data_IF_669425848796
#
_entry.id   IF_669425848796
#
_cell.length_a   1.000
_cell.length_b   1.000
_cell.length_c   1.000
_cell.angle_alpha   90.00
_cell.angle_beta   90.00
_cell.angle_gamma   90.00
#
_symmetry.space_group_name_H-M   'P 1'
#
loop_
_entity.id
_entity.type
_entity.pdbx_description
1 polymer ?
#
# COMPACT_ATOMS: atom_id res chain seq x y z
N UNK A 1 -12.95 -14.44 5.74
CA UNK A 1 -13.87 -13.54 4.67
C UNK A 1 -12.83 -12.22 4.90
N UNK A 2 -11.92 -12.46 3.75
CA UNK A 2 -10.57 -11.65 3.86
C UNK A 2 -9.59 -11.97 2.80
N UNK A 3 -8.93 -10.91 2.43
CA UNK A 3 -7.49 -11.44 1.46
C UNK A 3 -6.70 -10.65 2.19
N UNK A 4 -5.59 -10.77 1.87
CA UNK A 4 -4.21 -9.68 2.06
C UNK A 4 -3.17 -10.48 1.67
N UNK A 5 -2.17 -9.29 1.12
CA UNK A 5 -0.86 -9.83 1.05
C UNK A 5 0.16 -8.88 1.88
N UNK A 6 1.17 -9.56 2.38
CA UNK A 6 2.46 -8.92 2.85
C UNK A 6 4.11 -8.93 2.13
N UNK A 7 4.49 -7.76 2.26
CA UNK A 7 5.57 -7.80 1.35
C UNK A 7 6.94 -7.10 2.06
N UNK A 8 7.67 -7.26 1.58
CA UNK A 8 8.82 -6.55 1.86
C UNK A 8 9.83 -5.99 0.11
N UNK A 9 10.18 -4.81 0.35
CA UNK A 9 11.16 -4.29 -0.96
C UNK A 9 12.70 -4.07 -1.09
N UNK A 10 13.30 -5.30 -1.51
CA UNK A 10 14.70 -4.94 -0.54
C UNK A 10 15.05 -3.70 -1.49
N UNK A 11 15.09 -3.46 -2.48
CA UNK A 11 15.52 -1.87 -3.15
C UNK A 11 15.59 -0.57 -1.72
N UNK A 12 14.33 -0.84 -1.51
CA UNK A 12 13.87 0.64 -0.63
C UNK A 12 14.15 0.12 1.04
N UNK A 13 14.16 -1.31 1.80
CA UNK A 13 13.90 -1.84 2.89
C UNK A 13 12.70 -1.60 3.03
N UNK A 14 11.34 -1.08 3.02
CA UNK A 14 10.63 -1.21 3.04
C UNK A 14 9.78 -2.61 3.10
N UNK A 15 9.03 -2.48 4.55
CA UNK A 15 7.76 -3.46 4.79
C UNK A 15 6.37 -2.68 4.76
N UNK A 16 5.78 -3.73 4.19
CA UNK A 16 4.28 -3.53 3.80
C UNK A 16 3.29 -4.44 3.82
N UNK A 17 1.46 -4.18 4.46
CA UNK A 17 0.55 -4.99 3.93
C UNK A 17 -0.43 -4.25 3.16
N UNK A 18 -1.23 -4.91 2.69
CA UNK A 18 -2.27 -4.69 2.27
C UNK A 18 -3.42 -5.84 2.35
N UNK A 19 -4.66 -5.15 2.92
CA UNK A 19 -5.63 -6.00 3.06
C UNK A 19 -7.29 -5.52 2.62
N UNK A 20 -8.38 -6.13 2.21
CA UNK A 20 -9.87 -6.16 1.49
C UNK A 20 -10.78 -7.33 2.59
N UNK A 21 -11.55 -7.08 2.50
CA UNK A 21 -13.06 -7.28 2.96
C UNK A 21 -14.23 -6.83 2.87
N UNK A 22 -15.37 -7.41 3.18
CA UNK A 22 -16.55 -7.47 2.47
C UNK A 22 -17.02 -7.08 4.24
N UNK A 23 -15.99 -6.40 5.45
CA UNK A 23 -16.50 -5.84 6.97
C UNK A 23 -16.29 -4.67 7.12
N UNK A 24 -16.83 -3.75 7.93
CA UNK A 24 -16.36 -2.32 8.05
C UNK A 24 -14.81 -2.14 8.61
N UNK A 25 -14.42 -0.96 7.99
CA UNK A 25 -12.83 -1.05 8.77
C UNK A 25 -11.95 -2.16 8.66
N UNK A 26 -11.73 -3.04 7.96
CA UNK A 26 -10.73 -3.71 7.98
C UNK A 26 -9.28 -2.90 8.08
N UNK A 27 -9.06 -2.06 7.98
CA UNK A 27 -7.70 -1.38 8.11
C UNK A 27 -7.53 -1.21 9.75
N UNK A 28 -8.61 -1.44 10.45
CA UNK A 28 -8.40 -1.31 12.42
C UNK A 28 -8.37 -2.70 12.96
N UNK A 29 -8.13 -3.49 12.09
CA UNK A 29 -8.91 -5.01 12.74
C UNK A 29 -8.22 -5.94 12.17
N UNK A 30 -7.29 -6.09 10.86
CA UNK A 30 -6.60 -7.27 10.63
C UNK A 30 -5.02 -6.63 10.53
N UNK A 31 -4.78 -5.47 9.92
CA UNK A 31 -2.76 -5.34 9.66
C UNK A 31 -2.51 -4.61 10.52
N UNK A 32 -0.71 -4.88 11.03
CA UNK A 32 -0.42 -4.38 12.33
C UNK A 32 0.67 -4.22 11.61
N UNK A 33 1.84 -2.83 12.20
CA UNK A 33 3.03 -2.42 11.51
C UNK A 33 3.77 -1.86 12.83
N UNK A 34 5.13 -2.50 12.59
CA UNK A 34 5.92 -1.67 13.78
C UNK A 34 6.96 -1.23 12.66
N UNK A 35 7.86 0.09 12.89
CA UNK A 35 9.28 0.30 11.97
C UNK A 35 10.33 -0.65 12.69
N UNK A 36 11.46 -0.69 11.51
CA UNK A 36 12.29 -1.45 12.31
C UNK A 36 12.34 -3.29 12.84
N UNK A 37 10.70 -3.43 12.76
CA UNK A 37 10.37 -4.63 13.06
C UNK A 37 10.02 -5.53 11.98
N UNK A 38 8.42 -5.01 11.34
CA UNK A 38 7.79 -6.08 10.23
C UNK A 38 6.58 -5.02 10.19
N UNK A 39 5.55 -6.37 9.50
CA UNK A 39 4.40 -5.99 9.57
C UNK A 39 3.55 -7.40 9.46
N UNK A 40 2.35 -7.47 9.78
CA UNK A 40 2.05 -8.52 10.20
C UNK A 40 -0.04 -8.73 10.01
N UNK A 41 -0.46 -9.67 9.40
CA UNK A 41 -2.02 -9.77 9.45
C UNK A 41 -2.58 -10.71 9.63
N UNK A 42 -3.73 -10.40 10.55
CA UNK A 42 -4.17 -11.63 11.45
C UNK A 42 -5.66 -11.43 10.40
N UNK A 43 -6.11 -12.71 10.39
CA UNK A 43 -7.58 -12.88 9.44
C UNK A 43 -7.92 -13.81 10.02
N UNK A 44 -9.68 -14.53 9.47
CA UNK A 44 -10.19 -15.29 9.71
C UNK A 44 -10.59 -15.16 10.92
N UNK A 45 -10.47 -16.03 11.90
CA UNK A 45 -11.19 -16.05 13.44
C UNK A 45 -10.14 -15.55 14.22
N UNK A 46 -9.37 -14.95 13.94
CA UNK A 46 -8.14 -13.50 14.47
C UNK A 46 -9.18 -12.74 15.22
N UNK A 47 -8.55 -12.00 16.46
CA UNK A 47 -8.64 -10.87 16.91
C UNK A 47 -7.20 -9.77 16.50
N UNK A 48 -7.32 -8.72 16.75
CA UNK A 48 -5.91 -7.58 16.76
C UNK A 48 -4.99 -8.39 17.05
N UNK A 49 -5.23 -8.47 18.62
CA UNK A 49 -4.10 -8.89 19.01
C UNK A 49 -3.16 -10.28 18.71
N UNK A 50 -3.73 -11.10 17.96
CA UNK A 50 -2.93 -12.29 17.07
C UNK A 50 -2.08 -11.77 15.92
N UNK A 51 -1.82 -10.55 15.72
CA UNK A 51 -0.68 -9.60 14.52
C UNK A 51 -0.08 -8.91 15.88
N UNK A 52 -0.52 -8.33 16.57
CA UNK A 52 0.50 -7.70 17.62
C UNK A 52 1.25 -8.74 18.34
N UNK A 53 0.92 -9.67 18.52
CA UNK A 53 1.55 -10.85 19.53
C UNK A 53 3.02 -11.61 18.57
N UNK A 54 2.34 -11.51 17.11
CA UNK A 54 3.43 -11.89 16.16
C UNK A 54 4.68 -10.96 16.09
N UNK A 55 3.90 -9.92 15.87
CA UNK A 55 5.43 -8.91 15.59
C UNK A 55 6.44 -8.49 17.13
N UNK A 56 5.32 -9.08 18.43
CA UNK A 56 6.19 -8.88 19.36
C UNK A 56 7.12 -9.87 19.71
N UNK A 57 6.85 -10.90 18.73
CA UNK A 57 7.67 -12.05 19.39
C UNK A 57 8.98 -11.66 18.24
N UNK A 58 8.51 -11.20 16.88
CA UNK A 58 9.90 -10.98 15.50
C UNK A 58 10.50 -9.27 16.61
N UNK A 59 9.93 -8.58 17.41
CA UNK A 59 10.84 -7.26 18.25
C UNK A 59 11.58 -7.61 19.19
N UNK A 60 11.19 -9.54 19.97
CA UNK A 60 12.19 -10.10 20.49
C UNK A 60 13.44 -10.73 20.03
N UNK A 61 13.60 -10.94 18.54
CA UNK A 61 14.47 -11.39 17.53
C UNK A 61 13.79 -12.52 17.66
N UNK A 62 12.58 -13.05 17.61
CA UNK A 62 12.27 -14.32 17.13
C UNK A 62 12.46 -14.36 15.02
N UNK A 63 12.30 -15.32 14.42
CA UNK A 63 12.01 -14.59 12.98
C UNK A 63 10.99 -15.09 13.01
N UNK A 64 10.03 -14.45 11.79
CA UNK A 64 8.89 -14.58 11.38
C UNK A 64 7.70 -15.94 11.33
N UNK A 65 9.02 -17.08 10.91
CA UNK A 65 8.44 -18.38 10.55
C UNK A 65 8.32 -19.44 12.41
N UNK A 66 9.00 -18.71 13.58
CA UNK A 66 9.01 -19.04 14.67
C UNK A 66 7.67 -18.35 15.24
N UNK A 67 7.68 -17.30 15.06
CA UNK A 67 6.54 -16.35 15.70
C UNK A 67 5.31 -16.84 14.74
N UNK A 68 5.34 -17.46 13.75
CA UNK A 68 4.01 -17.86 12.52
C UNK A 68 3.53 -19.13 13.80
N UNK A 69 4.54 -20.15 13.55
CA UNK A 69 4.46 -21.36 14.36
C UNK A 69 3.84 -21.62 15.58
N UNK A 70 4.83 -20.31 16.69
CA UNK A 70 4.58 -20.38 17.98
C UNK A 70 2.78 -20.27 18.29
N UNK A 71 2.38 -19.23 17.60
CA UNK A 71 0.59 -19.34 17.45
C UNK A 71 -0.37 -19.92 16.86
N UNK A 72 0.66 -20.26 15.70
CA UNK A 72 -0.52 -21.71 15.21
C UNK A 72 -0.26 -23.08 15.81
N UNK A 73 0.50 -22.42 16.95
CA UNK A 73 0.40 -23.78 18.08
C UNK A 73 -0.40 -23.54 19.64
N UNK A 74 -1.89 -22.45 18.98
CA UNK A 74 -2.21 -22.36 20.49
C UNK A 74 -3.46 -23.17 20.33
N UNK A 75 -4.42 -23.45 21.11
CA UNK A 75 -5.63 -24.52 20.78
C UNK A 75 -6.42 -23.96 20.25
N UNK A 76 -7.01 -22.48 20.12
CA UNK A 76 -7.60 -22.25 19.23
C UNK A 76 -7.57 -21.46 17.72
N UNK A 77 -5.88 -21.76 17.57
CA UNK A 77 -5.31 -21.51 16.58
C UNK A 77 -6.15 -21.85 15.28
N UNK A 78 -6.95 -23.25 14.97
CA UNK A 78 -7.50 -23.96 13.72
C UNK A 78 -8.12 -22.80 12.62
N UNK A 79 -9.10 -21.82 13.74
CA UNK A 79 -10.25 -21.08 13.14
C UNK A 79 -9.55 -19.97 12.79
N UNK A 80 -7.89 -19.78 12.51
CA UNK A 80 -7.74 -18.78 12.37
C UNK A 80 -6.09 -18.56 11.14
N UNK A 81 -5.94 -17.27 10.52
CA UNK A 81 -4.76 -17.35 9.85
C UNK A 81 -4.09 -15.93 9.99
N UNK A 82 -2.64 -16.29 9.94
CA UNK A 82 -1.63 -15.28 9.86
C UNK A 82 -0.54 -14.91 8.51
N UNK A 83 -0.36 -13.92 8.44
CA UNK A 83 0.94 -13.64 7.57
C UNK A 83 2.01 -12.63 8.19
N UNK A 84 3.45 -12.77 8.43
CA UNK A 84 4.42 -12.03 8.96
C UNK A 84 5.27 -11.22 8.03
N UNK A 85 5.66 -10.63 7.83
CA UNK A 85 7.21 -10.00 7.22
C UNK A 85 8.40 -9.05 8.02
N UNK A 86 9.48 -9.32 8.23
CA UNK A 86 9.94 -8.46 8.99
C UNK A 86 10.75 -7.89 7.95
N UNK A 87 11.89 -7.07 8.64
CA UNK A 87 12.60 -5.96 8.19
C UNK A 87 13.34 -6.25 7.15
N UNK A 88 13.91 -7.15 7.50
CA UNK A 88 15.36 -8.53 6.71
C UNK A 88 14.34 -8.93 5.40
N UNK A 89 13.20 -8.69 5.76
CA UNK A 89 12.47 -9.56 4.15
C UNK A 89 12.33 -11.10 4.22
N UNK A 90 12.28 -11.50 5.80
CA UNK A 90 12.00 -12.57 5.78
C UNK A 90 10.20 -12.64 6.03
N UNK A 91 9.81 -13.90 5.30
CA UNK A 91 7.85 -13.65 5.75
C UNK A 91 7.72 -15.40 5.71
N UNK A 92 6.67 -15.49 6.72
CA UNK A 92 6.10 -16.76 7.00
C UNK A 92 4.75 -16.69 6.80
N UNK A 93 3.95 -17.31 6.66
CA UNK A 93 2.22 -16.87 6.94
C UNK A 93 1.34 -18.41 6.83
N UNK A 94 0.86 -18.90 7.63
CA UNK A 94 0.14 -20.42 8.03
C UNK A 94 -1.50 -19.93 7.94
N UNK A 95 -2.40 -20.74 7.67
CA UNK A 95 -3.93 -20.66 7.66
C UNK A 95 -3.95 -22.43 8.31
N UNK A 96 -5.01 -21.60 9.34
CA UNK A 96 -5.62 -23.11 10.17
C UNK A 96 -6.79 -24.05 9.37
N UNK A 97 -6.83 -25.27 10.15
CA UNK A 97 -7.45 -26.12 8.84
C UNK A 97 -8.61 -25.74 8.70
N UNK A 98 -9.47 -25.33 10.19
CA UNK A 98 -10.92 -25.03 10.40
C UNK A 98 -10.81 -23.84 10.09
N UNK A 99 -10.18 -23.02 9.11
CA UNK A 99 -10.53 -21.58 7.90
C UNK A 99 -12.12 -22.07 7.05
N UNK A 100 -12.94 -21.10 7.43
CA UNK A 100 -14.06 -21.52 6.52
C UNK A 100 -13.69 -21.39 4.71
N UNK A 101 -14.08 -22.69 3.95
CA UNK A 101 -14.63 -22.16 3.07
C UNK A 101 -13.48 -21.43 1.68
N UNK A 102 -12.76 -22.10 1.20
CA UNK A 102 -12.13 -21.43 -0.18
C UNK A 102 -11.34 -20.68 0.93
N UNK A 103 -9.60 -21.38 1.15
CA UNK A 103 -9.19 -20.36 2.46
C UNK A 103 -7.74 -21.36 2.41
N UNK A 104 -6.56 -20.73 2.17
CA UNK A 104 -5.22 -20.81 1.99
C UNK A 104 -4.07 -19.79 2.02
N UNK A 105 -2.78 -19.69 1.78
CA UNK A 105 -1.47 -19.01 1.48
C UNK A 105 -0.58 -19.54 0.68
N UNK A 106 -0.09 -18.57 -0.03
CA UNK A 106 1.40 -18.81 -0.59
C UNK A 106 2.30 -17.43 0.63
N UNK A 107 3.44 -18.71 -0.13
CA UNK A 107 4.91 -17.70 0.75
C UNK A 107 5.46 -17.44 -1.02
N UNK A 108 5.97 -16.69 -1.37
CA UNK A 108 7.08 -16.36 -2.32
C UNK A 108 8.28 -17.89 -2.49
N UNK A 109 8.24 -18.25 -3.81
CA UNK A 109 9.25 -19.53 -3.82
C UNK A 109 10.53 -19.49 -3.83
N UNK A 110 10.77 -18.43 -3.94
CA UNK A 110 12.01 -17.35 -4.74
C UNK A 110 12.97 -16.82 -3.60
N UNK A 111 14.14 -16.74 -3.13
CA UNK A 111 14.54 -16.21 -1.81
C UNK A 111 14.49 -14.26 -2.80
N UNK A 112 14.19 -13.82 -4.12
CA UNK A 112 13.79 -12.66 -4.47
C UNK A 112 12.16 -12.60 -4.25
N UNK A 113 11.39 -13.48 -4.07
CA UNK A 113 10.28 -13.38 -3.80
C UNK A 113 9.64 -13.18 -2.39
N UNK A 114 10.35 -11.97 -1.49
CA UNK A 114 9.32 -11.53 -0.27
C UNK A 114 8.41 -11.11 -0.49
N UNK A 115 7.75 -12.38 -0.29
CA UNK A 115 5.92 -12.07 -0.41
C UNK A 115 5.44 -13.25 0.28
N UNK A 116 4.10 -12.88 1.33
CA UNK A 116 3.31 -13.72 1.31
C UNK A 116 1.98 -13.46 0.93
N UNK A 117 0.95 -14.19 0.57
CA UNK A 117 -0.31 -14.07 0.03
C UNK A 117 -1.28 -15.12 1.04
N UNK A 118 -2.63 -14.36 0.99
CA UNK A 118 -3.19 -15.17 2.03
C UNK A 118 -5.14 -14.64 2.15
N UNK A 119 -6.09 -15.49 2.49
CA UNK A 119 -7.35 -15.64 2.35
C UNK A 119 -8.05 -16.43 2.94
N UNK A 120 -9.27 -16.37 3.10
CA UNK A 120 -10.34 -17.30 3.41
C UNK A 120 -11.98 -16.93 3.16
N UNK A 121 -12.44 -17.36 3.24
CA UNK A 121 -13.84 -17.19 2.90
C UNK A 121 -13.78 -16.37 1.39
N UNK A 122 -13.03 -17.01 0.46
CA UNK A 122 -12.81 -16.35 -0.88
C UNK A 122 -14.23 -17.07 -2.22
N UNK A 123 -14.16 -16.17 -3.04
CA UNK A 123 -14.96 -16.57 -3.99
C UNK A 123 -14.70 -17.83 -4.86
N UNK A 124 -13.45 -18.12 -5.32
CA UNK A 124 -12.72 -19.19 -5.66
C UNK A 124 -12.13 -19.07 -5.30
N UNK A 125 -11.12 -20.51 -5.43
CA UNK A 125 -9.25 -21.02 -5.05
C UNK A 125 -8.35 -20.10 -5.90
N UNK A 126 -9.29 -19.58 -6.96
CA UNK A 126 -8.76 -18.84 -7.83
C UNK A 126 -7.50 -17.31 -6.90
N UNK A 127 -8.53 -17.23 -6.31
CA UNK A 127 -8.37 -15.60 -5.56
C UNK A 127 -6.65 -15.58 -5.02
N UNK A 128 -6.31 -16.50 -4.34
CA UNK A 128 -4.87 -16.48 -3.61
C UNK A 128 -3.88 -16.28 -5.00
N UNK A 129 -3.78 -17.70 -5.59
CA UNK A 129 -3.27 -17.70 -7.13
C UNK A 129 -2.91 -15.89 -7.47
N UNK A 130 -4.39 -15.57 -7.87
CA UNK A 130 -4.09 -14.09 -8.68
C UNK A 130 -3.64 -12.76 -7.88
N UNK A 131 -3.60 -13.15 -6.56
CA UNK A 131 -2.83 -12.44 -5.70
C UNK A 131 -1.20 -12.64 -6.30
N UNK A 132 -0.89 -13.39 -6.08
CA UNK A 132 0.52 -13.57 -6.31
C UNK A 132 1.20 -13.71 -7.62
N UNK A 133 -0.12 -13.86 -8.49
CA UNK A 133 0.40 -13.11 -9.78
C UNK A 133 0.58 -11.78 -9.98
N UNK A 134 -0.24 -10.91 -9.49
CA UNK A 134 -0.55 -9.31 -9.30
C UNK A 134 0.83 -9.17 -8.44
N UNK A 135 1.15 -9.37 -7.70
CA UNK A 135 2.46 -9.35 -7.16
C UNK A 135 3.85 -9.47 -8.34
N UNK A 136 3.81 -10.68 -8.46
CA UNK A 136 4.91 -11.05 -9.68
C UNK A 136 4.93 -10.14 -11.01
N UNK A 137 3.22 -9.86 -11.50
CA UNK A 137 3.68 -9.14 -12.39
C UNK A 137 3.78 -7.04 -12.57
N UNK A 138 3.86 -7.13 -10.73
CA UNK A 138 4.19 -5.66 -10.61
C UNK A 138 5.70 -5.41 -10.15
N UNK A 139 6.32 -5.88 -10.46
CA UNK A 139 8.00 -6.01 -10.05
C UNK A 139 8.63 -4.97 -9.91
N UNK A 140 8.56 -4.30 -11.17
CA UNK A 140 9.15 -2.54 -11.44
C UNK A 140 8.51 -1.52 -10.70
N UNK A 141 7.41 -1.72 -10.00
CA UNK A 141 6.86 -0.66 -9.15
C UNK A 141 7.10 -0.79 -7.64
N UNK A 142 7.23 0.70 -7.04
CA UNK A 142 7.16 0.74 -5.31
C UNK A 142 6.41 -0.13 -4.75
N UNK A 143 7.01 -0.46 -3.30
CA UNK A 143 5.59 -1.45 -2.19
C UNK A 143 4.48 -1.17 -2.52
N UNK A 144 4.57 -0.04 -2.26
CA UNK A 144 2.90 0.48 -2.12
C UNK A 144 1.95 -0.09 -2.91
N UNK A 145 2.83 0.41 -4.21
CA UNK A 145 1.59 -0.12 -5.48
C UNK A 145 1.54 -1.40 -6.14
N UNK A 146 2.76 -2.09 -5.54
CA UNK A 146 2.95 -3.42 -5.59
C UNK A 146 1.88 -4.55 -4.83
N UNK A 147 1.93 -3.91 -3.49
CA UNK A 147 0.79 -4.46 -2.18
C UNK A 147 -0.67 -3.98 -2.86
N UNK A 148 -1.05 -2.76 -3.47
CA UNK A 148 -2.19 -2.73 -4.12
C UNK A 148 -2.23 -3.24 -5.33
N UNK A 149 -1.79 -3.77 -6.47
CA UNK A 149 -1.57 -4.50 -7.30
C UNK A 149 -2.03 -6.24 -7.29
N UNK A 150 -1.29 -6.51 -6.16
CA UNK A 150 -1.70 -8.09 -5.66
C UNK A 150 -3.24 -7.80 -5.22
N UNK A 151 -3.71 -7.03 -4.40
CA UNK A 151 -5.10 -6.82 -4.37
C UNK A 151 -6.03 -6.68 -5.13
N UNK A 152 -5.94 -5.84 -6.16
CA UNK A 152 -6.21 -5.59 -7.47
C UNK A 152 -6.59 -6.90 -7.74
N UNK A 153 -5.71 -8.22 -8.71
CA UNK A 153 -5.88 -9.33 -9.05
C UNK A 153 -6.55 -9.86 -8.25
N UNK A 154 -6.52 -9.75 -7.13
CA UNK A 154 -7.28 -10.99 -5.95
C UNK A 154 -9.13 -10.14 -6.18
N UNK A 155 -9.17 -9.13 -6.50
CA UNK A 155 -10.13 -8.65 -6.51
C UNK A 155 -11.10 -8.89 -7.90
N UNK A 156 -9.91 -9.00 -8.71
CA UNK A 156 -10.72 -9.20 -10.47
C UNK A 156 -10.63 -11.36 -10.58
N UNK A 157 -10.32 -11.48 -9.77
CA UNK A 157 -10.89 -13.08 -9.47
C UNK A 157 -11.93 -13.66 -8.45
N UNK A 158 -12.54 -12.42 -8.14
CA UNK A 158 -13.40 -12.96 -6.98
C UNK A 158 -13.28 -12.20 -5.62
N UNK A 159 -12.23 -12.14 -4.81
CA UNK A 159 -11.98 -11.55 -3.70
C UNK A 159 -12.76 -12.06 -2.34
N UNK A 160 -13.46 -11.29 -2.12
CA UNK A 160 -14.09 -11.91 -0.44
C UNK A 160 -15.75 -12.20 -1.00
N UNK A 161 -16.14 -13.56 -0.71
CA UNK A 161 -17.15 -14.18 -1.25
C UNK A 161 -18.30 -13.53 -1.21
N UNK A 162 -18.20 -12.64 -0.16
CA UNK A 162 -19.66 -11.59 -0.05
C UNK A 162 -19.96 -10.42 -0.95
N UNK A 163 -18.59 -10.14 -1.47
CA UNK A 163 -18.35 -8.80 -2.09
C UNK A 163 -17.48 -7.78 -1.35
N UNK A 164 -17.73 -6.17 -1.35
CA UNK A 164 -16.75 -5.59 -1.19
C UNK A 164 -17.06 -4.37 -0.03
N UNK A 165 -16.59 -3.89 0.86
CA UNK A 165 -16.56 -3.28 2.12
C UNK A 165 -15.86 -2.37 2.52
N UNK A 166 -14.56 -2.96 2.44
CA UNK A 166 -13.33 -1.79 2.88
C UNK A 166 -11.81 -2.82 2.61
N UNK A 167 -10.82 -1.39 2.92
CA UNK A 167 -9.54 -1.97 2.43
C UNK A 167 -8.25 -1.34 3.04
N UNK A 168 -6.94 -1.53 3.29
CA UNK A 168 -6.29 -1.05 3.62
C UNK A 168 -5.10 -1.07 3.23
N UNK A 169 -4.26 -0.64 2.94
CA UNK A 169 -2.62 0.07 2.68
C UNK A 169 -1.59 0.46 3.98
N UNK A 170 -0.95 -0.40 4.40
CA UNK A 170 -0.08 0.03 5.71
C UNK A 170 1.35 -0.49 5.43
N UNK A 171 2.44 0.67 5.01
CA UNK A 171 3.91 0.19 4.98
C UNK A 171 4.58 1.60 5.22
N UNK A 172 5.52 0.31 6.15
CA UNK A 172 7.08 1.63 6.94
C UNK A 172 7.64 1.16 6.73
N UNK A 173 9.14 2.26 6.66
CA UNK A 173 10.47 1.92 6.62
C UNK A 173 11.24 1.27 7.96
N UNK A 174 12.64 1.08 7.73
CA UNK A 174 13.24 1.44 9.12
C UNK A 174 13.27 2.94 9.81
N UNK A 175 13.76 3.55 9.15
CA UNK A 175 13.70 5.16 9.63
C UNK A 175 12.99 6.15 9.61
N UNK A 176 12.90 7.34 10.03
CA UNK A 176 11.85 8.41 10.10
C UNK A 176 11.23 8.36 8.45
N UNK A 177 11.21 7.73 7.75
CA UNK A 177 10.69 7.62 6.22
C UNK A 177 9.21 7.54 6.53
N UNK A 178 8.53 8.84 6.01
CA UNK A 178 7.12 9.05 6.08
C UNK A 178 6.28 7.18 5.75
N UNK A 179 5.31 6.98 6.42
CA UNK A 179 4.49 6.10 6.19
C UNK A 179 3.85 5.96 5.07
N UNK A 180 3.32 5.03 4.69
CA UNK A 180 1.71 4.77 4.13
C UNK A 180 0.88 4.07 5.17
N UNK A 181 0.08 5.07 5.57
CA UNK A 181 -1.51 4.39 6.12
C UNK A 181 -2.42 4.96 5.59
N UNK A 182 -3.01 4.36 4.62
CA UNK A 182 -4.10 4.24 3.51
C UNK A 182 -5.35 3.86 4.22
N UNK A 183 -6.63 3.92 3.87
CA UNK A 183 -7.76 3.16 4.73
C UNK A 183 -9.10 3.76 3.86
N UNK A 184 -9.84 2.70 3.78
CA UNK A 184 -11.13 2.78 2.61
C UNK A 184 -11.91 2.42 3.77
N UNK A 185 -12.72 2.79 4.90
CA UNK A 185 -13.12 1.75 5.98
C UNK A 185 -14.58 1.35 5.69
N UNK A 186 -15.31 2.20 4.72
CA UNK A 186 -16.60 1.69 3.85
C UNK A 186 -16.46 2.22 2.44
N UNK A 187 -16.73 1.09 1.75
CA UNK A 187 -16.91 1.80 -0.33
C UNK A 187 -17.53 0.71 -0.54
N UNK A 188 -18.38 0.51 -1.67
CA UNK A 188 -18.88 -0.43 -2.87
C UNK A 188 -17.69 -0.99 -3.66
N UNK A 189 -16.73 0.27 -3.69
CA UNK A 189 -15.54 -0.27 -4.87
C UNK A 189 -14.15 0.56 -4.03
N UNK A 190 -13.87 -0.47 -3.05
CA UNK A 190 -12.75 -0.13 -1.57
C UNK A 190 -11.46 0.08 -2.28
N UNK A 191 -10.83 -0.65 -3.41
CA UNK A 191 -9.87 -0.63 -3.82
C UNK A 191 -9.50 0.16 -4.99
N UNK A 192 -10.64 0.98 -6.11
CA UNK A 192 -10.10 2.01 -6.43
C UNK A 192 -10.03 3.05 -5.82
N UNK A 193 -11.01 3.18 -4.63
CA UNK A 193 -10.21 4.44 -3.64
C UNK A 193 -9.17 4.22 -3.08
N UNK A 194 -8.79 3.25 -2.62
CA UNK A 194 -7.70 2.95 -2.47
C UNK A 194 -6.11 3.08 -2.76
N UNK A 195 -6.84 2.79 -4.32
CA UNK A 195 -5.76 3.57 -5.44
C UNK A 195 -5.98 4.97 -5.70
N UNK A 196 -6.97 5.69 -5.21
CA UNK A 196 -7.20 6.87 -5.62
C UNK A 196 -6.34 7.72 -4.41
N UNK A 197 -6.43 7.63 -2.94
CA UNK A 197 -5.87 7.58 -2.34
C UNK A 197 -4.38 7.55 -1.99
N UNK A 198 -4.27 6.57 -2.40
CA UNK A 198 -2.65 6.32 -3.09
C UNK A 198 -1.71 7.26 -3.74
N UNK A 199 -2.37 7.73 -4.74
CA UNK A 199 -2.24 8.53 -5.89
C UNK A 199 -2.30 9.99 -5.13
N UNK A 200 -3.07 10.56 -4.51
CA UNK A 200 -2.90 11.86 -3.30
C UNK A 200 -2.11 11.53 -2.08
N UNK A 201 -1.77 10.57 -2.03
CA UNK A 201 -0.57 10.58 -1.17
C UNK A 201 0.86 10.79 -1.83
N UNK A 202 1.13 10.01 -2.97
CA UNK A 202 1.64 10.46 -3.84
C UNK A 202 2.18 11.77 -4.01
N UNK A 203 0.72 12.38 -5.00
CA UNK A 203 0.66 14.07 -4.89
C UNK A 203 1.38 14.77 -3.65
N UNK A 204 0.53 14.64 -2.40
CA UNK A 204 1.37 15.75 -1.32
C UNK A 204 2.52 15.24 -1.18
N UNK A 205 3.23 14.37 -0.88
CA UNK A 205 4.86 14.09 -1.06
C UNK A 205 5.50 15.32 -2.21
N UNK A 206 5.29 15.28 -3.34
CA UNK A 206 5.61 15.93 -4.25
C UNK A 206 5.34 17.79 -4.08
N UNK A 207 4.12 17.65 -3.47
CA UNK A 207 4.19 19.13 -3.27
C UNK A 207 5.21 19.05 -1.94
N UNK A 208 5.02 18.51 -0.83
CA UNK A 208 5.89 18.56 0.34
C UNK A 208 7.60 19.28 -0.18
N UNK A 209 8.04 18.24 -0.91
CA UNK A 209 8.92 18.45 -1.53
C UNK A 209 9.44 20.34 -2.30
N UNK A 210 8.45 19.97 -2.93
CA UNK A 210 8.20 21.49 -4.15
C UNK A 210 8.44 22.44 -2.78
N UNK A 211 7.57 22.45 -1.41
CA UNK A 211 7.50 23.57 -0.59
C UNK A 211 8.59 23.86 -0.17
N UNK A 212 9.48 22.35 -0.08
CA UNK A 212 10.84 22.66 0.90
C UNK A 212 11.56 23.39 -0.25
N UNK A 213 11.94 22.56 -1.35
CA UNK A 213 12.55 23.40 -2.54
C UNK A 213 12.52 24.88 -2.24
N UNK A 214 11.20 25.48 -2.52
CA UNK A 214 11.16 26.87 -2.07
C UNK A 214 11.70 27.46 -1.48
N UNK A 215 11.43 27.03 -0.10
CA UNK A 215 12.06 27.74 0.91
C UNK A 215 13.28 28.00 1.01
N UNK A 216 14.32 26.89 0.72
CA UNK A 216 15.51 26.41 0.58
C UNK A 216 16.22 27.92 -0.42
N UNK A 217 15.87 27.19 -1.61
CA UNK A 217 16.55 28.05 -2.90
C UNK A 217 15.75 28.67 -3.66
N UNK A 218 14.52 28.62 -3.17
CA UNK A 218 13.61 29.81 -4.03
C UNK A 218 13.64 29.77 -5.42
N UNK A 219 13.64 30.76 -6.37
CA UNK A 219 13.67 30.83 -7.65
C UNK A 219 14.70 29.54 -8.39
N UNK A 220 16.06 29.35 -7.61
CA UNK A 220 17.06 28.46 -8.14
C UNK A 220 16.80 27.24 -8.34
N UNK A 221 15.17 26.89 -7.82
CA UNK A 221 14.90 24.98 -7.77
C UNK A 221 13.72 25.22 -8.42
N UNK A 222 12.93 26.85 -9.61
CA UNK A 222 12.00 26.66 -10.69
C UNK A 222 11.81 25.34 -10.95
N UNK A 223 12.41 25.03 -12.06
CA UNK A 223 12.66 23.48 -12.76
C UNK A 223 12.12 22.45 -12.20
N UNK A 224 12.65 22.04 -10.98
CA UNK A 224 12.38 21.23 -10.04
C UNK A 224 10.87 21.08 -9.53
N UNK A 225 10.62 22.57 -8.74
CA UNK A 225 9.73 22.65 -8.27
C UNK A 225 8.86 22.37 -8.96
N UNK A 226 8.82 23.04 -10.30
CA UNK A 226 7.71 22.66 -11.55
C UNK A 226 7.43 21.22 -12.04
N UNK A 227 8.74 20.35 -11.95
CA UNK A 227 8.38 19.30 -12.31
C UNK A 227 7.38 18.16 -11.01
N UNK A 228 7.78 18.55 -9.96
CA UNK A 228 7.15 18.15 -8.75
C UNK A 228 5.64 18.41 -8.93
N UNK A 229 5.15 19.54 -9.38
CA UNK A 229 4.01 20.10 -9.14
C UNK A 229 2.96 19.79 -10.47
N UNK A 230 3.55 19.74 -11.48
CA UNK A 230 3.18 18.82 -12.60
C UNK A 230 3.15 17.43 -12.70
N UNK A 231 3.78 16.81 -12.02
CA UNK A 231 3.79 15.43 -11.09
C UNK A 231 2.87 15.08 -10.43
N UNK A 232 2.42 16.18 -9.53
CA UNK A 232 1.31 15.96 -8.29
C UNK A 232 -0.37 16.39 -8.51
N UNK A 233 -0.01 17.37 -9.96
CA UNK A 233 -1.12 17.23 -10.74
C UNK A 233 -2.07 16.41 -11.63
N UNK A 234 -0.57 15.62 -12.07
CA UNK A 234 -1.04 14.72 -12.96
C UNK A 234 -1.84 13.31 -12.18
N UNK A 235 -1.02 13.09 -10.84
CA UNK A 235 -1.31 12.10 -10.28
C UNK A 235 -2.74 12.57 -9.42
N UNK A 236 -3.07 13.51 -9.12
CA UNK A 236 -4.70 14.05 -8.50
C UNK A 236 -5.15 15.22 -8.93
N UNK A 237 -5.35 15.43 -9.86
CA UNK A 237 -5.91 16.79 -11.03
C UNK A 237 -7.18 17.65 -9.75
N UNK A 238 -8.22 16.89 -9.14
CA UNK A 238 -8.97 17.40 -8.38
C UNK A 238 -9.02 17.78 -6.97
N UNK A 239 -7.51 17.72 -6.44
CA UNK A 239 -6.94 18.35 -5.18
C UNK A 239 -6.81 18.99 -5.23
N UNK A 240 -7.47 19.62 -3.91
CA UNK A 240 -7.96 20.99 -3.52
C UNK A 240 -6.11 21.67 -2.98
N UNK A 241 -5.54 21.01 -2.26
CA UNK A 241 -3.89 21.28 -1.64
C UNK A 241 -2.91 21.70 -2.66
N UNK A 242 -3.16 20.97 -3.73
CA UNK A 242 -2.24 21.04 -5.06
C UNK A 242 -2.74 22.44 -5.89
N UNK A 243 -4.03 22.37 -6.02
CA UNK A 243 -4.83 23.07 -6.56
C UNK A 243 -4.84 24.82 -5.85
N UNK A 244 -4.03 24.50 -5.00
CA UNK A 244 -4.55 25.92 -3.94
C UNK A 244 -2.47 26.44 -3.80
N UNK A 245 -1.75 25.34 -4.25
CA UNK A 245 -0.10 25.48 -3.62
C UNK A 245 0.43 25.57 -5.13
N UNK A 246 -0.27 25.07 -5.94
CA UNK A 246 0.62 24.99 -7.17
C UNK A 246 1.44 26.40 -7.96
N UNK A 247 -0.27 26.94 -8.12
CA UNK A 247 0.51 28.30 -9.06
C UNK A 247 0.92 29.41 -7.73
N UNK A 248 0.96 29.46 -6.43
CA UNK A 248 1.67 30.05 -5.47
C UNK A 248 2.96 30.02 -5.49
N UNK A 249 3.50 28.74 -5.85
CA UNK A 249 4.94 27.95 -5.86
C UNK A 249 5.66 28.43 -7.47
N UNK A 250 4.56 28.37 -8.48
CA UNK A 250 5.34 28.50 -9.94
C UNK A 250 4.81 30.17 -10.24
N UNK A 251 5.37 30.95 -10.11
CA UNK A 251 5.30 32.55 -10.22
C UNK A 251 5.79 32.83 -11.50
N UNK A 252 6.80 32.02 -12.15
CA UNK A 252 7.47 32.65 -13.40
C UNK A 252 7.14 31.63 -14.80
N UNK A 253 6.47 31.32 -15.13
CA UNK A 253 5.97 30.01 -16.33
C UNK A 253 7.46 30.75 -17.18
N UNK A 254 7.48 31.40 -17.31
CA UNK A 254 8.24 31.95 -18.70
C UNK A 254 10.38 31.22 -18.52
N UNK A 255 10.10 30.71 -17.42
CA UNK A 255 11.69 29.81 -16.98
C UNK A 255 11.69 28.61 -17.12
N UNK A 256 10.19 28.10 -17.57
CA UNK A 256 10.05 26.60 -17.64
C UNK A 256 10.74 26.22 -18.34
N UNK A 257 11.37 25.06 -19.41
CA UNK A 257 11.66 24.46 -20.29
C UNK A 257 11.01 23.74 -21.42
N UNK A 258 10.93 23.33 -22.12
CA UNK A 258 10.11 23.00 -23.75
C UNK A 258 8.88 21.78 -22.84
N UNK A 259 9.95 20.84 -22.03
CA UNK A 259 9.37 19.67 -21.60
C UNK A 259 8.70 19.92 -20.46
N UNK A 260 8.69 20.60 -19.78
CA UNK A 260 7.43 20.71 -19.00
C UNK A 260 6.51 21.80 -19.16
N UNK A 261 6.81 22.98 -20.25
CA UNK A 261 5.68 23.38 -21.09
C UNK A 261 4.75 22.69 -22.33
N UNK A 262 5.44 21.72 -22.21
CA UNK A 262 4.77 20.38 -22.91
C UNK A 262 3.58 19.35 -22.13
N UNK A 263 4.44 19.43 -20.91
CA UNK A 263 3.46 18.37 -19.90
C UNK A 263 2.38 19.55 -19.48
N UNK A 264 2.69 20.40 -18.78
CA UNK A 264 1.78 21.66 -18.51
C UNK A 264 0.62 21.47 -19.92
N UNK A 265 0.98 22.01 -20.94
CA UNK A 265 -0.19 21.68 -21.63
C UNK A 265 -1.20 20.28 -21.91
N UNK A 266 -0.78 19.22 -21.53
CA UNK A 266 -1.59 18.12 -21.58
C UNK A 266 -2.15 17.83 -20.26
N UNK A 267 -1.93 18.78 -19.19
CA UNK A 267 -2.79 18.69 -18.24
C UNK A 267 -3.76 19.59 -18.24
N UNK A 268 -3.21 20.59 -18.92
CA UNK A 268 -3.84 22.22 -18.86
C UNK A 268 -6.07 22.12 -19.46
N UNK A 269 -6.40 20.76 -20.06
CA UNK A 269 -7.58 20.10 -19.97
C UNK A 269 -8.45 19.71 -19.07
N UNK A 270 -7.81 19.30 -17.87
CA UNK A 270 -8.10 19.01 -16.57
C UNK A 270 -7.54 19.11 -15.26
N UNK A 271 -7.05 20.43 -15.63
CA UNK A 271 -6.06 20.86 -14.06
C UNK A 271 -6.12 22.09 -14.42
N UNK A 272 -7.44 22.72 -14.26
CA UNK A 272 -7.36 24.51 -13.91
C UNK A 272 -6.20 25.47 -13.93
N UNK A 273 -5.30 25.15 -12.56
CA UNK A 273 -4.36 26.23 -12.12
C UNK A 273 -3.47 25.69 -13.35
N UNK A 274 -3.01 24.40 -13.55
CA UNK A 274 -1.96 24.51 -14.54
C UNK A 274 -2.38 25.49 -16.13
N UNK A 275 -3.52 25.13 -16.50
CA UNK A 275 -4.24 26.14 -18.01
C UNK A 275 -3.37 27.49 -17.67
N UNK A 276 -3.75 27.76 -16.50
CA UNK A 276 -3.48 29.34 -15.71
C UNK A 276 -2.14 29.86 -16.22
N UNK A 277 -1.13 28.60 -16.10
CA UNK A 277 0.39 28.89 -16.36
C UNK A 277 0.71 29.38 -17.79
N UNK A 278 0.05 28.80 -17.98
CA UNK A 278 0.00 28.90 -20.08
C UNK A 278 -0.30 29.98 -20.69
N UNK A 279 -1.01 31.15 -20.42
CA UNK A 279 -1.55 32.31 -20.55
C UNK A 279 -1.33 33.37 -20.04
#
# INVERSE_FOLDING_TARGET
MTFSVVGHDPDSGLVGVAVASCVLAIGARAPVARRGVGVAVAQAASSLWHAEAALELVARGAEPADAVAALAALPDAPGRQLAVTDHAGRVASWTGDACTASAGHRIGEREDERVAVQGNTLASDDVVPALAEGWRRSAELPLPERLLAALTAGDEAGGDARGRQSAALLVVGEHEDEPVNLRVDDSRAPLPELARLLAVDRAHRDLREAVGLHRAEGEAAAERIARLLLRAAERAPDDQLIAHWGPRLLTEPARLSHELRDQAAGLAPRVTWVAGLLG
#
